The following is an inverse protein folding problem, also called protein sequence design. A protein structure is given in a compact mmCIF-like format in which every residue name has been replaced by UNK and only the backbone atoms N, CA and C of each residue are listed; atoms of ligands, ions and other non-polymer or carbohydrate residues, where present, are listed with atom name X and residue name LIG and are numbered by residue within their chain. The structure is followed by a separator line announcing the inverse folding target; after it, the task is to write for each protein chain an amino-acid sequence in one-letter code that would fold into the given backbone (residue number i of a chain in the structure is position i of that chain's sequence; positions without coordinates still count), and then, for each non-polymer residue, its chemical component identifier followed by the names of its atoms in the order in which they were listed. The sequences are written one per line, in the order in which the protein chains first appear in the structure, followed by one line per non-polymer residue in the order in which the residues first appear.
data_IF_083377773789
#
_entry.id   IF_083377773789
#
_cell.length_a   1.000
_cell.length_b   1.000
_cell.length_c   1.000
_cell.angle_alpha   90.00
_cell.angle_beta   90.00
_cell.angle_gamma   90.00
#
_symmetry.space_group_name_H-M   'P 1'
#
loop_
_entity.id
_entity.type
_entity.pdbx_description
1 polymer ?
#
# COMPACT_ATOMS: atom_id res chain seq x y z
N UNK A 1 -22.29 96.65 48.57
CA UNK A 1 -22.67 94.48 48.48
C UNK A 1 -22.14 93.86 47.35
N UNK A 2 -21.09 93.29 47.79
CA UNK A 2 -20.93 92.36 47.05
C UNK A 2 -21.30 90.82 46.93
N UNK A 3 -22.27 90.58 45.91
CA UNK A 3 -22.81 89.30 46.17
C UNK A 3 -21.84 88.21 45.21
N UNK A 4 -21.40 87.67 46.21
CA UNK A 4 -20.53 86.24 45.32
C UNK A 4 -21.51 85.38 45.36
N UNK A 5 -22.08 84.30 44.31
CA UNK A 5 -21.44 82.86 44.15
C UNK A 5 -23.01 82.35 43.77
N UNK A 6 -23.07 82.00 42.28
CA UNK A 6 -23.08 80.61 42.02
C UNK A 6 -22.22 79.81 40.96
N UNK A 7 -21.11 79.32 41.54
CA UNK A 7 -20.51 78.74 40.42
C UNK A 7 -21.32 77.14 40.32
N UNK A 8 -22.12 77.54 38.98
CA UNK A 8 -22.81 75.81 39.03
C UNK A 8 -21.71 75.28 38.46
N UNK A 9 -21.15 74.33 39.13
CA UNK A 9 -20.26 73.06 39.37
C UNK A 9 -20.67 71.63 38.23
N UNK A 10 -21.39 71.96 37.25
CA UNK A 10 -21.66 70.86 36.63
C UNK A 10 -20.36 69.62 35.71
N UNK A 11 -19.88 68.96 36.95
CA UNK A 11 -18.62 68.23 36.09
C UNK A 11 -19.79 66.84 36.51
N UNK A 12 -20.47 66.31 35.30
CA UNK A 12 -20.83 64.99 35.24
C UNK A 12 -19.48 64.06 34.80
N UNK A 13 -19.50 62.86 36.02
CA UNK A 13 -18.24 61.91 35.89
C UNK A 13 -18.49 61.24 34.78
N UNK A 14 -18.16 61.28 33.89
CA UNK A 14 -17.92 60.47 32.19
C UNK A 14 -17.27 59.23 32.88
N UNK A 15 -18.18 58.33 33.33
CA UNK A 15 -17.36 57.14 33.82
C UNK A 15 -17.12 56.16 32.22
N UNK A 16 -15.70 56.48 32.24
CA UNK A 16 -14.83 55.66 31.16
C UNK A 16 -14.99 54.65 31.19
N UNK A 17 -16.04 53.76 30.49
CA UNK A 17 -15.83 52.54 30.10
C UNK A 17 -14.60 52.27 29.52
N UNK A 18 -14.40 51.19 30.44
CA UNK A 18 -12.91 50.38 29.92
C UNK A 18 -13.18 49.53 28.72
N UNK A 19 -12.94 49.86 27.42
CA UNK A 19 -13.43 49.30 26.36
C UNK A 19 -12.01 48.06 26.20
N UNK A 20 -11.94 47.16 27.35
CA UNK A 20 -11.45 45.66 27.27
C UNK A 20 -11.20 45.04 25.37
N UNK A 21 -10.41 45.76 24.83
CA UNK A 21 -10.40 45.28 23.45
C UNK A 21 -9.78 43.41 24.27
N UNK A 22 -10.42 42.50 23.84
CA UNK A 22 -9.75 41.26 24.05
C UNK A 22 -8.38 41.10 23.03
N UNK A 23 -7.25 41.27 24.28
CA UNK A 23 -5.86 40.47 23.75
C UNK A 23 -5.93 39.53 22.90
N UNK A 24 -5.74 39.71 21.47
CA UNK A 24 -5.87 38.26 20.30
C UNK A 24 -5.21 37.41 20.99
N UNK A 25 -4.18 37.40 22.28
CA UNK A 25 -4.10 36.16 22.88
C UNK A 25 -5.07 35.49 23.96
N UNK A 26 -5.84 35.96 24.46
CA UNK A 26 -7.04 35.40 25.36
C UNK A 26 -8.02 34.63 24.13
N UNK A 27 -8.15 35.74 23.03
CA UNK A 27 -9.18 34.93 22.29
C UNK A 27 -8.45 33.76 21.54
N UNK A 28 -7.30 33.82 21.19
CA UNK A 28 -6.67 32.41 21.43
C UNK A 28 -6.16 31.73 21.95
N UNK A 29 -6.54 31.67 23.61
CA UNK A 29 -6.95 30.86 24.56
C UNK A 29 -5.27 30.69 24.70
N UNK A 30 -4.16 30.94 24.69
CA UNK A 30 -2.83 30.40 24.94
C UNK A 30 -2.43 30.58 26.32
N UNK A 31 -3.35 31.38 27.18
CA UNK A 31 -2.92 30.81 28.76
C UNK A 31 -3.28 29.48 29.43
N UNK A 32 -4.02 28.61 28.37
CA UNK A 32 -5.23 28.29 29.26
C UNK A 32 -4.59 26.22 28.75
N UNK A 33 -4.51 26.02 29.65
CA UNK A 33 -3.33 24.34 29.60
C UNK A 33 -4.45 23.54 28.22
N UNK A 34 -5.92 23.42 28.74
CA UNK A 34 -6.63 22.84 27.22
C UNK A 34 -6.63 22.99 26.06
N UNK A 35 -6.41 24.33 25.95
CA UNK A 35 -6.21 24.54 24.22
C UNK A 35 -5.28 24.63 23.74
N UNK A 36 -4.17 24.18 24.95
CA UNK A 36 -2.70 23.90 24.42
C UNK A 36 -3.01 22.45 24.06
N UNK A 37 -3.59 21.42 24.98
CA UNK A 37 -3.77 20.34 24.58
C UNK A 37 -4.94 20.02 23.36
N UNK A 38 -5.79 20.86 23.23
CA UNK A 38 -6.59 20.91 22.10
C UNK A 38 -5.91 20.73 20.49
N UNK A 39 -4.88 21.54 20.92
CA UNK A 39 -3.77 22.02 19.19
C UNK A 39 -2.99 20.56 19.14
N UNK A 40 -2.21 20.26 20.55
CA UNK A 40 -1.35 19.32 20.38
C UNK A 40 -1.98 18.36 19.59
N UNK A 41 -3.45 17.76 20.23
CA UNK A 41 -4.06 16.46 19.73
C UNK A 41 -4.58 16.52 18.28
N UNK A 42 -4.76 17.82 17.54
CA UNK A 42 -5.50 18.32 16.43
C UNK A 42 -4.10 18.15 15.47
N UNK A 43 -2.69 18.39 15.93
CA UNK A 43 -1.38 18.31 15.40
C UNK A 43 -1.14 17.04 15.33
N UNK A 44 -0.94 15.82 16.68
CA UNK A 44 -1.28 14.69 16.35
C UNK A 44 -2.32 13.77 15.09
N UNK A 45 -3.49 14.12 15.36
CA UNK A 45 -4.56 13.58 14.70
C UNK A 45 -4.20 13.93 13.19
N UNK A 46 -3.89 15.10 12.43
CA UNK A 46 -3.03 15.51 11.40
C UNK A 46 -1.91 14.82 11.23
N UNK A 47 -0.75 14.71 11.54
CA UNK A 47 0.33 14.19 11.38
C UNK A 47 0.08 12.67 11.16
N UNK A 48 -1.02 12.19 12.12
CA UNK A 48 -1.39 10.56 12.06
C UNK A 48 -1.45 10.18 10.53
N UNK A 49 -2.96 11.16 9.87
CA UNK A 49 -3.63 11.15 8.59
C UNK A 49 -2.64 11.13 8.10
N UNK A 50 -1.53 12.08 7.98
CA UNK A 50 -0.30 12.23 6.22
C UNK A 50 0.50 11.24 6.49
N UNK A 51 0.96 10.51 7.78
CA UNK A 51 1.84 9.55 8.12
C UNK A 51 1.04 8.15 7.17
N UNK A 52 -0.27 7.84 7.71
CA UNK A 52 -1.09 6.89 7.05
C UNK A 52 -1.50 6.61 5.37
N UNK A 53 -1.00 7.98 4.91
CA UNK A 53 -1.37 7.82 3.44
C UNK A 53 0.17 7.68 2.97
N UNK A 54 0.83 8.38 3.63
CA UNK A 54 2.24 8.12 3.14
C UNK A 54 2.75 6.76 3.22
N UNK A 55 2.70 5.91 4.25
CA UNK A 55 2.30 4.60 4.72
C UNK A 55 2.38 3.58 3.34
N UNK A 56 0.84 3.91 3.22
CA UNK A 56 -0.10 3.66 1.89
C UNK A 56 0.86 3.52 0.88
N UNK A 57 0.93 4.71 0.45
CA UNK A 57 1.93 4.66 -1.09
C UNK A 57 2.84 4.03 -0.95
N UNK A 58 4.23 4.14 -0.07
CA UNK A 58 5.36 3.58 0.20
C UNK A 58 5.05 1.73 -0.31
N UNK A 59 3.78 1.45 0.65
CA UNK A 59 3.49 -0.13 0.56
C UNK A 59 3.04 -0.59 -0.87
N UNK A 60 2.21 0.74 -1.38
CA UNK A 60 1.67 0.24 -2.59
C UNK A 60 2.85 0.02 -4.15
N UNK A 61 4.34 1.06 -3.63
CA UNK A 61 5.62 1.26 -4.60
C UNK A 61 6.10 -0.66 -4.09
N UNK A 62 6.35 -1.18 -2.80
CA UNK A 62 7.30 -1.65 -2.50
C UNK A 62 6.11 -3.15 -3.01
N UNK A 63 5.31 -2.59 -2.97
CA UNK A 63 4.48 -4.34 -3.54
C UNK A 63 4.48 -4.57 -4.64
N UNK A 64 4.33 -3.60 -5.90
CA UNK A 64 4.65 -3.56 -7.32
C UNK A 64 6.13 -4.13 -7.62
N UNK A 65 6.99 -3.88 -6.95
CA UNK A 65 8.46 -4.22 -7.51
C UNK A 65 7.96 -6.00 -6.74
N UNK A 66 7.45 -6.26 -5.92
CA UNK A 66 7.17 -7.79 -5.47
C UNK A 66 6.37 -7.98 -6.23
N UNK A 67 5.53 -7.83 -6.90
CA UNK A 67 4.54 -8.38 -7.94
C UNK A 67 5.18 -8.27 -9.25
N UNK A 68 5.92 -7.55 -9.48
CA UNK A 68 7.10 -7.39 -10.94
C UNK A 68 7.95 -9.16 -10.92
N UNK A 69 8.46 -9.21 -9.59
CA UNK A 69 9.63 -10.40 -9.12
C UNK A 69 9.13 -11.73 -9.32
N UNK A 70 7.60 -11.38 -8.49
CA UNK A 70 6.73 -12.61 -8.84
C UNK A 70 6.49 -12.94 -10.57
N UNK A 71 6.01 -12.29 -10.87
CA UNK A 71 5.31 -12.43 -12.13
C UNK A 71 6.49 -12.96 -13.16
N UNK A 72 7.97 -12.81 -13.19
CA UNK A 72 9.16 -13.38 -13.70
C UNK A 72 9.21 -14.73 -12.79
N UNK A 73 8.82 -14.76 -11.83
CA UNK A 73 9.21 -16.59 -11.23
C UNK A 73 7.96 -17.18 -11.66
N UNK A 74 6.80 -16.53 -12.30
CA UNK A 74 5.54 -17.69 -12.32
C UNK A 74 5.88 -17.81 -13.74
N UNK A 75 6.04 -17.12 -14.79
CA UNK A 75 6.51 -17.35 -16.24
C UNK A 75 7.59 -18.57 -16.44
N UNK A 76 8.72 -18.48 -15.67
CA UNK A 76 9.69 -19.19 -14.96
C UNK A 76 9.39 -20.73 -15.12
N UNK A 77 8.45 -20.91 -14.46
CA UNK A 77 7.54 -21.93 -13.56
C UNK A 77 6.78 -22.49 -14.63
N UNK A 78 6.28 -21.56 -15.49
CA UNK A 78 5.39 -22.07 -16.71
C UNK A 78 6.55 -22.77 -17.71
N UNK A 79 7.79 -22.22 -17.72
CA UNK A 79 8.74 -22.49 -18.70
C UNK A 79 9.32 -23.92 -18.24
N UNK A 80 9.49 -24.05 -17.11
CA UNK A 80 10.05 -25.92 -16.88
C UNK A 80 9.11 -26.82 -17.11
N UNK A 81 7.14 -26.09 -16.29
CA UNK A 81 6.50 -27.08 -16.65
C UNK A 81 6.17 -27.74 -18.00
N UNK A 82 6.72 -26.83 -19.16
CA UNK A 82 6.66 -26.89 -20.91
C UNK A 82 7.87 -27.88 -20.58
N UNK A 83 8.86 -27.41 -20.38
CA UNK A 83 10.24 -28.46 -20.75
C UNK A 83 10.34 -29.26 -20.06
N UNK A 84 9.59 -30.01 -18.62
CA UNK A 84 9.53 -30.74 -17.91
C UNK A 84 7.97 -32.09 -18.71
N UNK A 85 7.54 -31.62 -19.01
CA UNK A 85 6.42 -32.39 -20.04
C UNK A 85 7.19 -33.35 -21.83
N UNK A 86 7.84 -31.94 -22.40
CA UNK A 86 9.19 -32.20 -23.50
C UNK A 86 9.86 -33.27 -22.93
N UNK A 87 10.65 -33.56 -21.56
CA UNK A 87 11.69 -34.47 -21.08
C UNK A 87 10.50 -35.50 -20.91
N UNK A 88 9.69 -35.24 -20.22
CA UNK A 88 8.58 -36.64 -19.96
C UNK A 88 8.61 -37.92 -21.11
N UNK A 89 8.20 -36.79 -22.55
CA UNK A 89 7.45 -37.66 -23.71
C UNK A 89 9.22 -37.66 -24.27
N UNK A 90 10.31 -37.38 -24.61
CA UNK A 90 11.50 -38.03 -24.71
C UNK A 90 11.98 -38.91 -24.30
N UNK A 91 12.01 -38.79 -22.81
CA UNK A 91 12.54 -39.63 -21.39
C UNK A 91 12.22 -40.79 -22.04
N UNK A 92 10.71 -41.18 -21.86
CA UNK A 92 10.08 -42.79 -21.84
C UNK A 92 10.12 -43.45 -23.32
N UNK A 93 10.47 -42.77 -24.51
CA UNK A 93 10.57 -43.95 -25.64
C UNK A 93 12.16 -44.06 -25.57
N UNK A 94 12.78 -43.13 -25.40
CA UNK A 94 14.92 -43.89 -25.31
C UNK A 94 14.80 -44.88 -24.46
N UNK A 95 14.54 -45.22 -23.04
CA UNK A 95 14.47 -45.84 -22.34
C UNK A 95 13.62 -47.43 -22.51
N UNK A 96 12.08 -46.84 -23.09
CA UNK A 96 11.30 -48.01 -23.07
C UNK A 96 12.28 -49.19 -24.50
N UNK A 97 12.64 -48.51 -25.84
CA UNK A 97 13.65 -49.15 -26.80
C UNK A 97 15.04 -49.67 -26.01
N UNK A 98 15.45 -48.83 -25.18
CA UNK A 98 16.84 -49.64 -24.79
C UNK A 98 16.67 -51.36 -23.80
N UNK A 99 15.34 -50.73 -23.11
CA UNK A 99 15.13 -52.11 -22.17
C UNK A 99 14.24 -52.58 -23.34
N UNK A 100 13.54 -53.21 -24.70
CA UNK A 100 12.91 -53.57 -25.27
C UNK A 100 14.16 -54.67 -26.29
N UNK A 101 15.07 -53.97 -26.15
CA UNK A 101 16.49 -54.31 -26.74
C UNK A 101 17.39 -55.11 -26.26
N UNK A 102 17.86 -54.28 -25.02
CA UNK A 102 18.79 -54.70 -24.12
C UNK A 102 18.33 -56.26 -22.98
N UNK A 103 16.93 -55.73 -22.56
CA UNK A 103 16.37 -57.10 -21.59
C UNK A 103 15.19 -58.15 -22.53
N UNK A 104 14.85 -57.35 -23.40
CA UNK A 104 13.76 -58.25 -23.97
C UNK A 104 14.40 -58.95 -25.40
N UNK A 105 15.75 -58.46 -26.16
CA UNK A 105 15.93 -58.94 -27.11
C UNK A 105 15.60 -58.67 -28.47
N UNK A 106 14.36 -57.30 -28.58
CA UNK A 106 13.55 -57.25 -29.43
C UNK A 106 14.54 -57.06 -30.80
N UNK A 107 14.17 -56.97 -32.07
CA UNK A 107 14.77 -56.51 -32.56
C UNK A 107 13.96 -55.79 -33.69
N UNK A 108 13.93 -55.16 -34.67
CA UNK A 108 12.71 -54.32 -35.51
C UNK A 108 12.58 -55.17 -36.30
N UNK A 109 11.25 -55.82 -37.03
CA UNK A 109 11.10 -56.62 -37.78
C UNK A 109 11.33 -56.09 -39.26
N UNK A 110 11.77 -56.88 -40.27
CA UNK A 110 12.15 -56.30 -41.82
C UNK A 110 10.39 -56.24 -42.13
N UNK A 111 10.54 -55.49 -43.01
CA UNK A 111 9.34 -55.23 -43.95
C UNK A 111 8.55 -56.26 -44.83
N UNK A 112 9.17 -57.37 -45.08
CA UNK A 112 9.19 -59.22 -45.90
C UNK A 112 8.02 -59.44 -44.47
N UNK A 113 8.06 -59.10 -43.21
CA UNK A 113 7.46 -59.78 -42.36
C UNK A 113 6.24 -59.64 -41.66
N UNK A 114 5.88 -58.20 -42.06
CA UNK A 114 4.44 -57.29 -41.70
C UNK A 114 3.30 -58.14 -42.45
N UNK A 115 2.24 -59.04 -41.66
CA UNK A 115 0.94 -59.63 -42.42
C UNK A 115 -0.24 -58.68 -41.72
N UNK A 116 -0.73 -58.39 -42.48
CA UNK A 116 -1.94 -57.23 -42.62
C UNK A 116 -3.48 -58.14 -42.37
N UNK A 117 -3.74 -58.35 -41.25
CA UNK A 117 -4.94 -58.51 -40.83
C UNK A 117 -6.20 -57.93 -41.59
N UNK A 118 -7.05 -58.38 -42.07
CA UNK A 118 -8.43 -57.91 -42.30
C UNK A 118 -9.42 -58.02 -41.21
N UNK A 119 -10.51 -57.40 -40.94
CA UNK A 119 -10.87 -57.24 -40.55
C UNK A 119 -12.51 -57.40 -41.33
N UNK A 120 -13.53 -58.66 -41.00
CA UNK A 120 -14.88 -59.05 -41.34
C UNK A 120 -15.67 -57.87 -40.57
#
# INVERSE_FOLDING_TARGET
MRIQGIKVNHSMPLKKGKSHTPSIFEWIGIRNPISLGLMFLLACLLTTGLSLVLTTHKNRIAFTDLQELKARANQLETERGQLLIEQSTFGVEGRIEQKATEQLQMQLPELSKIVMLKHD
#
